data_IF_003080967813
#
_entry.id   IF_003080967813
#
_cell.length_a   1.000
_cell.length_b   1.000
_cell.length_c   1.000
_cell.angle_alpha   90.00
_cell.angle_beta   90.00
_cell.angle_gamma   90.00
#
_symmetry.space_group_name_H-M   'P 1'
#
loop_
_entity.id
_entity.type
_entity.pdbx_description
1 polymer ?
#
# COMPACT_ATOMS: atom_id res chain seq x y z
N UNK A 1 -9.88 0.15 -9.97
CA UNK A 1 -8.70 -0.14 -9.73
C UNK A 1 -8.34 -1.75 -9.06
N UNK A 2 -7.55 -2.85 -9.46
CA UNK A 2 -7.05 -3.38 -9.45
C UNK A 2 -5.78 -3.69 -7.98
N UNK A 3 -5.87 -4.94 -7.41
CA UNK A 3 -4.34 -5.29 -6.84
C UNK A 3 -3.84 -6.21 -7.71
N UNK A 4 -2.85 -5.73 -7.52
CA UNK A 4 -1.65 -6.15 -8.63
C UNK A 4 -0.06 -6.49 -7.59
N UNK A 5 0.61 -7.65 -8.11
CA UNK A 5 1.94 -7.55 -7.33
C UNK A 5 3.08 -6.63 -8.24
N UNK A 6 3.53 -6.06 -7.34
CA UNK A 6 4.55 -5.71 -7.84
C UNK A 6 6.09 -6.33 -7.50
N UNK A 7 6.92 -6.77 -8.26
CA UNK A 7 8.28 -6.78 -7.55
C UNK A 7 9.32 -5.43 -7.37
N UNK A 8 8.64 -5.30 -5.79
CA UNK A 8 9.98 -4.59 -5.06
C UNK A 8 11.70 -4.09 -5.47
N UNK A 9 12.14 -3.23 -5.47
CA UNK A 9 13.56 -3.44 -5.60
C UNK A 9 14.31 -4.58 -4.49
N UNK A 10 15.30 -4.82 -5.44
CA UNK A 10 15.96 -5.56 -4.39
C UNK A 10 17.55 -5.77 -5.09
N UNK A 11 18.76 -6.07 -4.29
CA UNK A 11 20.05 -5.84 -4.62
C UNK A 11 20.45 -6.76 -5.21
N UNK A 12 21.36 -6.59 -6.90
CA UNK A 12 21.43 -7.59 -7.90
C UNK A 12 20.20 -7.49 -8.72
N UNK A 13 19.24 -6.77 -8.82
CA UNK A 13 18.34 -6.39 -9.81
C UNK A 13 18.52 -6.05 -11.17
N UNK A 14 18.75 -6.63 -12.23
CA UNK A 14 19.16 -6.29 -13.44
C UNK A 14 18.09 -5.98 -14.78
N UNK A 15 18.11 -4.78 -15.43
CA UNK A 15 17.58 -4.49 -16.43
C UNK A 15 17.32 -5.39 -17.48
N UNK A 16 16.13 -5.42 -17.99
CA UNK A 16 15.20 -7.01 -19.13
C UNK A 16 16.14 -6.51 -20.34
N UNK A 17 16.69 -4.89 -20.84
CA UNK A 17 17.18 -4.44 -21.71
C UNK A 17 18.38 -4.35 -21.84
N UNK A 18 19.28 -4.46 -21.21
CA UNK A 18 20.93 -4.50 -21.05
C UNK A 18 21.46 -5.06 -20.27
N UNK A 19 20.87 -5.57 -19.36
CA UNK A 19 21.47 -6.52 -18.52
C UNK A 19 22.61 -5.86 -17.04
N UNK A 20 22.30 -4.31 -17.06
CA UNK A 20 22.85 -3.41 -16.03
C UNK A 20 21.98 -3.51 -15.07
N UNK A 21 22.90 -3.69 -13.54
CA UNK A 21 22.53 -3.28 -12.47
C UNK A 21 21.19 -2.03 -12.30
N UNK A 22 20.09 -2.31 -11.27
CA UNK A 22 18.98 -1.62 -11.09
C UNK A 22 19.27 -0.75 -10.29
N UNK A 23 18.79 0.47 -9.58
CA UNK A 23 19.04 0.99 -8.70
C UNK A 23 17.61 1.72 -8.48
N UNK A 24 17.77 1.45 -7.12
CA UNK A 24 15.79 2.23 -6.26
C UNK A 24 15.79 3.48 -6.73
N UNK A 25 14.82 3.88 -6.76
CA UNK A 25 14.16 5.26 -6.45
C UNK A 25 14.57 5.99 -5.15
N UNK A 26 15.35 6.42 -4.71
CA UNK A 26 15.93 7.29 -3.88
C UNK A 26 15.14 8.48 -3.48
N UNK A 27 14.59 9.22 -4.02
CA UNK A 27 13.65 10.37 -4.39
C UNK A 27 12.17 9.75 -3.88
N UNK A 28 11.84 9.23 -4.67
CA UNK A 28 10.02 9.07 -3.97
C UNK A 28 9.97 7.98 -3.41
N UNK A 29 9.87 6.74 -4.35
CA UNK A 29 9.80 5.06 -3.64
C UNK A 29 11.28 4.43 -4.33
N UNK A 30 11.64 3.93 -3.05
CA UNK A 30 12.81 2.61 -2.85
C UNK A 30 12.62 1.84 -3.46
N UNK A 31 11.12 0.83 -3.32
CA UNK A 31 10.83 0.28 -4.29
C UNK A 31 10.22 0.01 -5.66
N UNK A 32 10.53 0.95 -6.33
CA UNK A 32 10.59 1.19 -7.69
C UNK A 32 12.34 1.09 -8.14
N UNK A 33 12.26 0.63 -9.65
CA UNK A 33 13.53 0.49 -9.74
C UNK A 33 14.03 1.15 -11.07
N UNK A 34 14.74 1.95 -11.03
CA UNK A 34 15.20 2.25 -12.70
C UNK A 34 16.78 1.73 -12.92
N UNK A 35 16.59 1.89 -14.51
CA UNK A 35 18.12 1.47 -14.91
C UNK A 35 18.62 3.32 -15.98
N UNK A 36 19.39 3.55 -14.91
CA UNK A 36 20.87 4.59 -15.60
C UNK A 36 21.03 4.57 -17.28
N UNK A 37 20.95 3.64 -17.77
CA UNK A 37 21.14 3.76 -19.28
C UNK A 37 19.72 4.17 -19.55
N UNK A 38 18.53 3.96 -19.18
CA UNK A 38 17.02 3.61 -19.64
C UNK A 38 16.48 4.50 -18.91
N UNK A 39 16.77 6.10 -18.40
CA UNK A 39 16.11 6.69 -16.98
C UNK A 39 14.53 7.05 -17.85
N UNK A 40 13.59 6.46 -19.09
CA UNK A 40 12.58 6.99 -18.78
C UNK A 40 11.35 6.24 -18.75
N UNK A 41 11.97 4.88 -17.82
CA UNK A 41 10.75 3.78 -17.71
C UNK A 41 11.47 3.15 -16.91
N UNK A 42 10.20 2.67 -15.63
CA UNK A 42 10.25 2.34 -14.36
C UNK A 42 10.66 0.43 -14.59
N UNK A 43 11.67 0.12 -13.99
CA UNK A 43 12.19 -1.86 -14.66
C UNK A 43 11.19 -2.20 -13.76
N UNK A 44 10.89 -2.66 -12.84
CA UNK A 44 9.81 -3.43 -11.78
C UNK A 44 9.08 -4.59 -12.86
N UNK A 45 9.14 -6.02 -12.24
CA UNK A 45 8.24 -6.65 -12.53
C UNK A 45 6.67 -6.14 -12.11
N UNK A 46 5.65 -6.48 -12.98
CA UNK A 46 3.94 -6.02 -12.27
C UNK A 46 3.15 -7.29 -12.61
N UNK A 47 2.57 -7.98 -12.03
CA UNK A 47 2.15 -9.24 -12.49
C UNK A 47 0.37 -9.14 -11.87
N UNK A 48 -0.83 -9.47 -12.32
CA UNK A 48 -1.76 -9.36 -11.75
C UNK A 48 -1.84 -10.21 -10.50
N UNK A 49 -2.62 -10.16 -9.42
CA UNK A 49 -2.79 -11.38 -7.90
C UNK A 49 -3.10 -12.81 -8.83
N UNK A 50 -2.71 -13.86 -8.12
CA UNK A 50 -1.35 -14.08 -7.40
C UNK A 50 -0.51 -13.43 -7.96
N UNK A 51 0.94 -13.12 -7.42
CA UNK A 51 2.22 -13.31 -8.15
C UNK A 51 2.67 -14.14 -8.84
N UNK A 52 3.41 -14.43 -9.62
CA UNK A 52 4.17 -14.98 -9.94
C UNK A 52 5.17 -15.80 -9.08
N UNK A 53 5.12 -17.93 -9.05
CA UNK A 53 6.20 -18.67 -8.05
C UNK A 53 7.64 -18.24 -7.97
N UNK A 54 7.86 -17.64 -9.24
CA UNK A 54 9.32 -17.15 -9.54
C UNK A 54 10.13 -15.93 -9.03
N UNK A 55 9.18 -15.41 -8.52
CA UNK A 55 9.54 -13.78 -7.82
C UNK A 55 10.38 -14.27 -6.40
N UNK A 56 11.56 -13.53 -6.44
CA UNK A 56 12.09 -13.30 -4.95
C UNK A 56 11.49 -12.36 -4.09
N UNK A 57 11.37 -12.98 -2.98
CA UNK A 57 11.05 -12.18 -1.86
C UNK A 57 9.14 -11.81 -1.81
N UNK A 58 8.69 -11.13 -0.38
CA UNK A 58 7.27 -10.64 -0.80
C UNK A 58 7.42 -10.03 -1.87
N UNK A 59 6.23 -9.95 -2.77
CA UNK A 59 6.08 -8.48 -3.63
C UNK A 59 5.43 -7.45 -2.81
N UNK A 60 5.19 -6.45 -3.50
CA UNK A 60 4.30 -5.39 -2.68
C UNK A 60 3.08 -5.34 -3.66
N UNK A 61 2.10 -5.33 -2.59
CA UNK A 61 0.42 -5.28 -3.58
C UNK A 61 0.43 -4.20 -3.79
N UNK A 62 -0.24 -3.66 -4.66
CA UNK A 62 -0.32 -1.88 -5.26
C UNK A 62 -1.58 -2.33 -5.94
N UNK A 63 -1.93 -0.85 -5.95
CA UNK A 63 -3.25 -0.33 -6.79
C UNK A 63 -3.00 -0.05 -8.55
N UNK A 64 -3.56 -0.64 -9.45
CA UNK A 64 -3.21 -0.78 -10.82
C UNK A 64 -4.43 -0.87 -11.75
N UNK A 65 -3.81 -1.06 -12.95
CA UNK A 65 -4.73 -1.98 -14.28
C UNK A 65 -4.04 -2.02 -15.20
N UNK A 66 -4.12 -2.95 -16.08
CA UNK A 66 -3.88 -3.13 -17.11
C UNK A 66 -4.03 -2.00 -18.17
N UNK A 67 -2.74 -2.06 -19.40
CA UNK A 67 -3.25 -0.91 -20.10
C UNK A 67 -3.87 -1.04 -20.83
N UNK A 68 -4.35 -2.43 -21.21
CA UNK A 68 -5.52 -2.90 -22.08
C UNK A 68 -7.01 -2.54 -21.90
N UNK A 69 -7.01 -2.12 -20.50
CA UNK A 69 -8.15 -2.35 -19.68
C UNK A 69 -8.65 -1.04 -19.38
N UNK A 70 -9.75 -0.49 -19.37
CA UNK A 70 -10.46 0.83 -19.56
C UNK A 70 -10.18 1.21 -18.04
N UNK A 71 -9.97 2.29 -18.42
CA UNK A 71 -9.42 3.27 -17.29
C UNK A 71 -10.67 3.63 -16.07
N UNK A 72 -10.58 3.22 -14.82
CA UNK A 72 -11.04 2.94 -13.52
C UNK A 72 -11.97 4.48 -13.39
N UNK A 73 -12.90 4.77 -13.14
CA UNK A 73 -13.50 6.05 -12.37
C UNK A 73 -12.77 7.09 -11.27
N UNK A 74 -12.03 6.43 -10.91
CA UNK A 74 -11.32 6.71 -9.31
C UNK A 74 -10.31 7.85 -8.93
N UNK A 75 -10.67 9.00 -9.17
CA UNK A 75 -9.89 9.56 -9.21
C UNK A 75 -9.00 10.48 -8.36
N UNK A 76 -9.76 9.89 -7.06
CA UNK A 76 -8.57 10.78 -5.70
C UNK A 76 -8.37 9.41 -5.14
N UNK A 77 -7.43 8.55 -3.83
CA UNK A 77 -7.06 8.08 -3.27
C UNK A 77 -6.13 8.43 -1.88
N UNK A 78 -6.77 8.17 -0.95
CA UNK A 78 -6.00 8.22 0.31
C UNK A 78 -4.58 8.01 0.51
N UNK A 79 -3.43 9.15 0.43
CA UNK A 79 -2.40 8.58 0.73
C UNK A 79 -1.68 8.83 1.88
N UNK A 80 -1.23 7.63 2.49
CA UNK A 80 -0.73 7.33 3.80
C UNK A 80 0.29 8.90 4.49
N UNK A 81 0.86 8.68 3.18
CA UNK A 81 2.40 9.62 3.34
C UNK A 81 1.60 11.24 3.43
N UNK A 82 1.08 11.47 2.93
CA UNK A 82 0.19 13.11 2.89
C UNK A 82 -0.95 13.11 3.85
N UNK A 83 -1.38 11.93 4.37
CA UNK A 83 -2.39 12.14 5.63
C UNK A 83 -3.86 12.20 5.27
N UNK A 84 -4.17 12.29 3.67
CA UNK A 84 -5.54 12.76 2.50
C UNK A 84 -5.60 12.06 1.61
N UNK A 85 -6.75 12.46 1.27
CA UNK A 85 -7.13 11.92 -0.23
C UNK A 85 -6.19 13.15 -1.22
N UNK A 86 -5.68 12.53 -2.22
CA UNK A 86 -4.85 12.89 -2.84
C UNK A 86 -5.77 12.38 -4.76
N UNK A 87 -5.26 13.44 -5.70
CA UNK A 87 -5.56 12.98 -6.93
C UNK A 87 -4.37 11.66 -6.80
N UNK A 88 -4.67 10.91 -7.34
CA UNK A 88 -3.96 9.96 -8.17
C UNK A 88 -3.35 10.30 -9.88
N UNK A 89 -2.02 9.54 -9.57
CA UNK A 89 -1.29 9.88 -10.95
C UNK A 89 -1.07 8.58 -11.46
N UNK A 90 -0.16 7.85 -12.84
CA UNK A 90 -0.02 6.39 -13.17
C UNK A 90 1.37 6.63 -13.57
N UNK A 91 1.69 5.44 -12.70
CA UNK A 91 3.39 4.87 -13.79
C UNK A 91 2.94 4.06 -14.04
N UNK A 92 3.60 4.03 -15.35
CA UNK A 92 3.50 2.74 -16.42
C UNK A 92 4.57 2.20 -16.22
N UNK A 93 4.58 0.21 -15.75
CA UNK A 93 5.55 -0.55 -15.78
C UNK A 93 4.78 -1.45 -16.63
N UNK A 94 5.91 -1.82 -18.07
CA UNK A 94 5.47 -2.51 -18.66
C UNK A 94 3.70 -2.30 -19.55
N UNK A 95 3.28 -3.52 -19.10
CA UNK A 95 1.49 -3.30 -19.62
C UNK A 95 0.61 -3.12 -18.51
N UNK A 96 1.18 -2.14 -17.65
CA UNK A 96 0.36 -1.84 -16.28
C UNK A 96 0.44 -0.39 -15.92
N UNK A 97 -0.69 -0.02 -15.68
CA UNK A 97 -0.75 1.34 -15.02
C UNK A 97 -0.81 1.24 -13.67
N UNK A 98 0.24 1.53 -12.43
CA UNK A 98 0.62 1.66 -10.99
C UNK A 98 -0.11 2.93 -10.93
N UNK A 99 -1.16 2.80 -9.85
CA UNK A 99 -1.19 4.20 -9.04
C UNK A 99 -0.28 4.68 -7.78
N UNK A 100 -0.16 5.63 -8.19
CA UNK A 100 0.61 6.54 -7.08
C UNK A 100 -0.03 7.64 -6.48
N UNK A 101 0.33 8.52 -5.82
CA UNK A 101 -0.24 9.83 -5.24
C UNK A 101 0.62 11.57 -6.18
N UNK A 102 -0.19 12.00 -6.77
CA UNK A 102 0.24 12.96 -7.44
C UNK A 102 1.17 14.54 -6.19
N UNK A 103 1.17 14.13 -5.50
CA UNK A 103 1.94 14.71 -4.69
C UNK A 103 3.19 14.71 -3.62
N UNK A 104 3.54 13.30 -3.69
CA UNK A 104 4.20 12.60 -2.75
C UNK A 104 4.90 11.38 -3.68
N UNK A 105 4.31 11.27 -4.76
CA UNK A 105 4.44 10.15 -5.35
C UNK A 105 5.25 8.73 -5.49
N UNK A 106 4.82 8.77 -4.14
CA UNK A 106 4.87 7.21 -3.49
C UNK A 106 3.54 6.34 -4.14
N UNK A 107 3.49 4.93 -4.28
CA UNK A 107 2.50 4.05 -4.75
C UNK A 107 1.51 3.85 -3.75
N UNK A 108 0.28 3.92 -4.01
CA UNK A 108 -0.69 3.46 -3.31
C UNK A 108 -0.55 1.67 -3.33
N UNK A 109 -0.40 1.41 -1.51
CA UNK A 109 -0.33 0.22 -1.01
C UNK A 109 -2.07 -0.42 -1.34
N UNK A 110 -1.54 -1.59 -2.57
CA UNK A 110 -2.99 -2.08 -2.34
C UNK A 110 -3.83 -2.89 -1.31
N UNK A 111 -2.79 -3.23 -0.43
CA UNK A 111 -3.13 -4.00 1.05
C UNK A 111 -4.25 -2.57 2.16
N UNK A 112 -3.91 -1.62 1.55
CA UNK A 112 -4.86 -0.63 2.47
C UNK A 112 -6.36 -0.81 2.58
N UNK A 113 -6.95 -1.19 3.31
CA UNK A 113 -8.23 -1.17 3.50
C UNK A 113 -8.57 0.39 3.67
N UNK A 114 -9.00 0.91 2.48
CA UNK A 114 -9.98 1.56 2.50
C UNK A 114 -10.88 2.12 3.70
N UNK A 115 -10.44 2.27 5.15
CA UNK A 115 -11.40 2.78 5.58
C UNK A 115 -12.22 3.90 5.52
N UNK A 116 -13.15 4.44 4.96
CA UNK A 116 -13.87 5.61 4.70
C UNK A 116 -13.26 6.92 5.94
N UNK A 117 -12.60 7.82 5.53
CA UNK A 117 -12.92 9.23 6.08
C UNK A 117 -14.19 9.02 6.67
N UNK A 118 -14.29 9.36 8.05
CA UNK A 118 -15.47 10.25 8.98
C UNK A 118 -15.04 11.66 8.47
N UNK A 119 -16.15 12.02 7.64
CA UNK A 119 -16.81 13.37 7.57
C UNK A 119 -17.76 14.53 8.53
N UNK A 120 -18.28 13.48 8.82
CA UNK A 120 -19.79 13.70 9.97
C UNK A 120 -19.88 13.49 11.39
N UNK A 121 -19.83 14.56 12.34
CA UNK A 121 -20.18 13.93 13.98
C UNK A 121 -20.76 13.07 14.30
N UNK A 122 -21.94 12.93 13.19
CA UNK A 122 -22.80 11.50 13.31
C UNK A 122 -22.28 10.14 13.58
N UNK A 123 -22.88 8.93 14.19
CA UNK A 123 -22.66 7.80 14.23
C UNK A 123 -22.97 7.37 12.70
N UNK A 124 -21.73 6.60 12.46
CA UNK A 124 -21.90 6.18 10.90
C UNK A 124 -21.63 4.83 10.68
N UNK A 125 -22.10 3.84 10.28
CA UNK A 125 -21.75 2.27 10.01
C UNK A 125 -20.72 2.46 8.91
N UNK A 126 -19.98 2.02 9.33
CA UNK A 126 -18.61 1.59 8.49
C UNK A 126 -18.86 -0.23 7.51
N UNK A 127 -18.32 -0.20 6.40
CA UNK A 127 -18.32 -0.77 5.57
C UNK A 127 -17.12 -1.07 5.05
N UNK A 128 -16.13 -2.34 5.66
CA UNK A 128 -15.54 -2.90 5.18
C UNK A 128 -15.55 -3.61 3.61
N UNK A 129 -14.21 -3.01 2.29
CA UNK A 129 -15.08 -3.32 0.74
C UNK A 129 -14.85 -5.17 0.80
N UNK A 130 -13.96 -5.53 1.89
CA UNK A 130 -13.66 -6.75 1.93
C UNK A 130 -13.79 -7.94 3.29
N UNK A 131 -14.40 -8.87 3.38
CA UNK A 131 -14.53 -9.18 4.73
C UNK A 131 -13.24 -9.41 5.54
N UNK A 132 -13.45 -9.23 6.65
CA UNK A 132 -12.36 -8.65 7.45
C UNK A 132 -13.08 -9.31 8.42
N UNK A 133 -12.30 -10.37 8.80
CA UNK A 133 -12.66 -10.96 10.05
C UNK A 133 -11.72 -10.75 11.63
N UNK A 134 -12.73 -9.49 12.27
CA UNK A 134 -12.68 -8.75 13.60
C UNK A 134 -12.34 -9.69 14.91
N UNK A 135 -11.01 -9.80 15.18
CA UNK A 135 -10.82 -10.68 16.55
C UNK A 135 -11.19 -9.61 17.82
N UNK A 136 -10.35 -8.63 17.38
CA UNK A 136 -10.89 -7.36 18.39
C UNK A 136 -10.45 -5.68 18.42
N UNK A 137 -11.28 -5.44 18.94
CA UNK A 137 -11.14 -3.72 19.05
C UNK A 137 -10.85 -3.00 20.16
N UNK A 138 -9.66 -2.45 20.22
CA UNK A 138 -9.26 -1.33 20.93
C UNK A 138 -8.84 0.16 20.47
N UNK A 139 -10.07 0.98 21.52
CA UNK A 139 -9.71 2.22 21.40
C UNK A 139 -8.78 3.07 21.95
N UNK A 140 -8.09 3.87 21.56
CA UNK A 140 -7.11 4.96 22.10
C UNK A 140 -8.23 6.34 22.58
N UNK A 141 -7.04 7.39 22.59
CA UNK A 141 -8.02 8.72 22.79
C UNK A 141 -8.33 9.12 21.53
N UNK A 142 -7.78 9.25 20.30
CA UNK A 142 -7.89 9.73 19.03
C UNK A 142 -7.59 8.59 17.68
N UNK A 143 -7.46 7.19 18.20
CA UNK A 143 -7.06 6.36 17.36
C UNK A 143 -7.49 4.89 17.93
N UNK A 144 -8.35 3.97 17.05
CA UNK A 144 -8.78 2.89 17.02
C UNK A 144 -7.74 1.70 16.23
N UNK A 145 -7.66 0.42 16.85
CA UNK A 145 -6.98 -0.65 16.76
C UNK A 145 -8.32 -1.26 16.51
N UNK A 146 -7.67 -1.99 15.00
CA UNK A 146 -8.54 -3.34 14.66
C UNK A 146 -7.63 -4.64 14.49
N UNK A 147 -7.87 -5.52 15.40
CA UNK A 147 -6.78 -7.31 15.32
C UNK A 147 -8.09 -7.76 14.44
N UNK A 148 -6.91 -8.29 13.52
CA UNK A 148 -7.53 -9.64 12.72
C UNK A 148 -6.43 -10.90 12.68
N UNK A 149 -6.48 -12.13 12.47
CA UNK A 149 -6.10 -12.74 12.69
C UNK A 149 -4.77 -13.04 11.89
N UNK A 150 -4.24 -11.90 10.84
CA UNK A 150 -3.14 -11.81 9.99
C UNK A 150 -2.98 -10.41 10.28
N UNK A 151 -3.40 -8.88 10.68
CA UNK A 151 -3.39 -7.62 10.49
C UNK A 151 -3.91 -7.26 11.78
N UNK A 152 -2.61 -6.28 12.29
CA UNK A 152 -3.23 -5.12 13.00
C UNK A 152 -3.55 -3.76 12.21
N UNK A 153 -4.84 -3.47 12.48
CA UNK A 153 -4.83 -2.10 11.65
C UNK A 153 -4.90 -0.79 12.41
N UNK A 154 -4.56 0.14 12.45
CA UNK A 154 -4.65 1.48 13.59
C UNK A 154 -5.09 2.11 12.62
N UNK A 155 -6.42 2.66 12.82
CA UNK A 155 -6.91 4.10 12.28
C UNK A 155 -6.79 4.79 13.30
N UNK A 156 -6.92 6.36 12.61
CA UNK A 156 -6.84 7.50 13.36
C UNK A 156 -5.43 8.20 13.58
N UNK A 157 -5.35 9.21 14.75
CA UNK A 157 -3.86 9.58 15.58
C UNK A 157 -3.17 9.04 16.69
N UNK A 158 -2.30 8.85 15.67
CA UNK A 158 -1.23 7.74 17.30
C UNK A 158 0.42 8.19 16.69
N UNK A 159 0.60 8.49 17.87
CA UNK A 159 2.25 9.47 17.66
C UNK A 159 2.55 10.47 17.11
N UNK A 160 1.36 11.60 17.11
CA UNK A 160 1.33 12.42 15.99
C UNK A 160 0.93 12.73 14.82
N UNK A 161 1.04 11.07 14.13
CA UNK A 161 0.44 11.24 12.77
C UNK A 161 -0.51 10.33 12.96
N UNK A 162 -1.23 10.79 11.64
CA UNK A 162 -3.17 10.07 11.26
C UNK A 162 -2.37 8.59 10.64
N UNK A 163 -2.78 7.65 10.71
CA UNK A 163 -3.14 6.50 10.68
C UNK A 163 -4.26 5.78 9.84
N UNK A 164 -4.29 4.97 8.92
CA UNK A 164 -5.03 4.58 8.33
C UNK A 164 -4.35 3.12 7.35
N UNK A 165 -3.93 2.49 8.37
CA UNK A 165 -3.12 1.37 7.60
C UNK A 165 -3.17 0.15 8.35
N UNK A 166 -3.26 -1.31 7.68
CA UNK A 166 -3.01 -2.49 8.50
C UNK A 166 -1.75 -2.45 8.48
N UNK A 167 -1.05 -3.17 9.69
CA UNK A 167 0.49 -3.64 9.74
C UNK A 167 0.06 -4.83 9.41
N UNK A 168 0.54 -5.81 8.67
CA UNK A 168 1.27 -7.37 8.37
C UNK A 168 1.45 -7.81 9.89
N UNK A 169 0.79 -8.80 10.52
CA UNK A 169 1.63 -9.54 11.40
C UNK A 169 2.61 -10.34 11.19
N UNK A 170 3.66 -10.39 11.15
CA UNK A 170 4.70 -11.58 10.67
C UNK A 170 4.78 -12.99 11.01
N UNK A 171 4.86 -13.73 10.50
CA UNK A 171 4.20 -15.44 10.76
C UNK A 171 4.87 -15.57 11.96
N UNK A 172 6.25 -14.97 12.72
CA UNK A 172 6.80 -15.44 13.75
C UNK A 172 6.24 -14.53 14.54
N UNK A 173 4.82 -14.03 14.97
CA UNK A 173 4.44 -12.70 15.90
C UNK A 173 3.13 -13.14 15.95
N UNK A 174 2.15 -13.37 16.83
CA UNK A 174 0.67 -13.70 17.34
C UNK A 174 0.24 -12.86 18.30
N UNK A 175 -0.09 -11.47 18.17
CA UNK A 175 -0.88 -11.01 18.98
C UNK A 175 -2.05 -12.02 19.58
N UNK A 176 -2.39 -12.17 21.01
CA UNK A 176 -3.18 -12.76 21.77
C UNK A 176 -4.31 -11.56 22.41
N UNK A 177 -3.82 -10.49 22.32
CA UNK A 177 -4.58 -9.35 22.49
C UNK A 177 -3.86 -8.06 22.42
N UNK A 178 -4.50 -7.08 22.12
CA UNK A 178 -3.66 -5.92 21.93
C UNK A 178 -5.06 -4.65 23.15
N UNK A 179 -4.40 -4.14 23.52
CA UNK A 179 -4.75 -2.68 24.29
C UNK A 179 -3.88 -1.25 24.20
N UNK A 180 -5.29 0.27 23.93
CA UNK A 180 -4.70 0.91 23.86
C UNK A 180 -5.02 1.71 24.66
N UNK A 181 -3.94 2.74 24.83
CA UNK A 181 -3.73 3.75 26.02
C UNK A 181 -4.02 4.79 25.54
N UNK A 182 -3.91 6.52 26.15
CA UNK A 182 -4.15 7.07 25.97
C UNK A 182 -3.29 7.61 24.14
N UNK A 183 -2.24 7.33 23.99
CA UNK A 183 -1.85 7.64 22.81
C UNK A 183 -0.24 6.82 22.41
N UNK A 184 -0.59 5.31 23.39
CA UNK A 184 0.81 4.29 23.10
C UNK A 184 -0.44 2.73 22.85
N UNK A 185 -0.07 1.95 22.57
CA UNK A 185 -0.31 0.12 22.37
C UNK A 185 0.64 -0.57 23.12
N UNK A 186 -0.14 -1.28 23.79
CA UNK A 186 0.35 -2.69 24.83
C UNK A 186 -0.05 -3.66 23.91
#
# INVERSE_FOLDING_TARGET
LSRMALESHYEGATCSMCYELLSPDTYYDPSMSRCGKHQQSWQNRVFSLPPPTSWTGRPLTVLGFSTTATKPPVFFLFCLKCGGFRRRMFYTISNFKIAGCSSCFKLFDGDQLLIPTQKNPAPQKVTFTTDLPIVDIAAGKAFLLVQTPSKLIIWGHLGGKKHNRALLIQDTVSFTKVACGSAHIA
#
